data_IF_773313729361
#
_entry.id   IF_773313729361
#
_cell.length_a   1.000
_cell.length_b   1.000
_cell.length_c   1.000
_cell.angle_alpha   90.00
_cell.angle_beta   90.00
_cell.angle_gamma   90.00
#
_symmetry.space_group_name_H-M   'P 1'
#
loop_
_entity.id
_entity.type
_entity.pdbx_description
1 polymer ?
#
# COMPACT_ATOMS: atom_id res chain seq x y z
N UNK A 1 -24.93 -10.90 -4.61
CA UNK A 1 -24.52 -12.48 -3.99
C UNK A 1 -23.15 -12.73 -4.95
N UNK A 2 -22.01 -12.83 -3.79
CA UNK A 2 -20.73 -13.02 -4.41
C UNK A 2 -20.85 -14.75 -4.98
N UNK A 3 -20.48 -14.84 -6.41
CA UNK A 3 -20.52 -16.11 -6.52
C UNK A 3 -19.86 -16.98 -5.75
N UNK A 4 -20.06 -18.54 -4.90
CA UNK A 4 -19.74 -18.88 -4.45
C UNK A 4 -18.45 -19.41 -4.41
N UNK A 5 -17.89 -19.98 -5.69
CA UNK A 5 -16.92 -19.85 -6.33
C UNK A 5 -15.67 -18.36 -6.37
N UNK A 6 -16.02 -17.61 -6.32
CA UNK A 6 -15.26 -16.02 -6.17
C UNK A 6 -14.83 -16.32 -5.00
N UNK A 7 -15.81 -16.45 -3.34
CA UNK A 7 -14.95 -16.40 -2.15
C UNK A 7 -14.30 -17.63 -2.21
N UNK A 8 -14.83 -18.55 -2.53
CA UNK A 8 -13.54 -20.18 -2.05
C UNK A 8 -12.01 -19.44 -3.18
N UNK A 9 -12.65 -19.02 -3.90
CA UNK A 9 -10.74 -18.78 -4.38
C UNK A 9 -10.69 -17.70 -3.36
N UNK A 10 -10.98 -16.30 -3.33
CA UNK A 10 -10.27 -15.44 -2.32
C UNK A 10 -10.01 -16.32 -0.84
N UNK A 11 -10.50 -17.00 -0.14
CA UNK A 11 -10.05 -18.06 0.76
C UNK A 11 -9.24 -18.57 0.68
N UNK A 12 -8.90 -19.41 -0.45
CA UNK A 12 -7.82 -20.42 -0.47
C UNK A 12 -6.36 -19.25 -1.10
N UNK A 13 -6.24 -18.25 -1.05
CA UNK A 13 -5.69 -17.28 -1.28
C UNK A 13 -5.15 -16.64 0.02
N UNK A 14 -6.19 -16.53 0.47
CA UNK A 14 -5.52 -16.07 2.19
C UNK A 14 -5.10 -17.34 2.44
N UNK A 15 -5.48 -18.30 3.00
CA UNK A 15 -4.90 -19.39 3.59
C UNK A 15 -3.56 -19.57 2.63
N UNK A 16 -3.36 -19.14 1.77
CA UNK A 16 -2.05 -19.51 0.60
C UNK A 16 -1.15 -18.71 1.78
N UNK A 17 -1.39 -17.33 1.57
CA UNK A 17 -0.83 -16.18 2.02
C UNK A 17 0.04 -16.61 3.99
N UNK A 18 -1.03 -17.15 4.51
CA UNK A 18 -0.65 -17.39 5.55
C UNK A 18 0.36 -18.38 5.97
N UNK A 19 -0.08 -19.58 5.16
CA UNK A 19 1.00 -20.30 5.10
C UNK A 19 1.98 -20.12 4.47
N UNK A 20 2.54 -19.76 3.51
CA UNK A 20 3.51 -19.83 2.91
C UNK A 20 4.34 -18.29 3.07
N UNK A 21 3.53 -17.21 3.79
CA UNK A 21 4.46 -16.09 3.95
C UNK A 21 4.07 -15.71 5.28
N UNK A 22 4.39 -16.50 6.62
CA UNK A 22 4.02 -16.13 7.67
C UNK A 22 4.86 -14.21 7.90
N UNK A 23 4.44 -14.07 9.15
CA UNK A 23 5.15 -12.72 9.76
C UNK A 23 6.30 -13.03 9.71
N UNK A 24 7.36 -12.01 9.33
CA UNK A 24 8.80 -12.12 9.07
C UNK A 24 9.44 -11.78 10.73
N UNK A 25 10.09 -13.36 11.41
CA UNK A 25 10.11 -12.95 12.67
C UNK A 25 11.51 -12.26 13.32
N UNK A 26 11.31 -11.80 13.63
CA UNK A 26 11.86 -10.73 14.43
C UNK A 26 13.57 -10.96 14.77
N UNK A 27 13.70 -12.10 15.06
CA UNK A 27 14.98 -12.66 15.99
C UNK A 27 15.84 -13.37 14.53
N UNK A 28 14.59 -13.59 12.81
CA UNK A 28 15.77 -13.83 11.80
C UNK A 28 16.51 -12.74 11.20
N UNK A 29 16.55 -11.96 11.75
CA UNK A 29 16.97 -10.39 10.91
C UNK A 29 18.50 -10.53 11.29
N UNK A 30 19.07 -10.16 10.29
CA UNK A 30 20.36 -9.45 11.07
C UNK A 30 20.19 -7.95 10.04
N UNK A 31 20.64 -7.09 11.34
CA UNK A 31 20.48 -5.72 11.25
C UNK A 31 22.73 -5.63 10.95
N UNK A 32 23.29 -6.28 10.65
CA UNK A 32 24.34 -5.67 10.39
C UNK A 32 24.44 -4.67 9.40
N UNK A 33 25.22 -3.63 8.99
CA UNK A 33 25.49 -2.44 8.35
C UNK A 33 26.71 -2.12 8.65
N UNK A 34 27.33 -2.25 7.20
CA UNK A 34 28.94 -1.78 6.81
C UNK A 34 29.37 -0.69 6.71
N UNK A 35 28.31 -0.26 5.97
CA UNK A 35 28.35 1.86 5.91
C UNK A 35 27.41 2.42 6.57
N UNK A 36 27.08 2.65 7.76
CA UNK A 36 25.73 3.37 7.70
C UNK A 36 25.52 4.49 7.15
N UNK A 37 26.20 5.43 7.03
CA UNK A 37 26.38 6.68 6.78
C UNK A 37 25.88 6.65 5.65
N UNK A 38 26.32 5.60 4.14
CA UNK A 38 25.78 5.71 3.23
C UNK A 38 24.23 5.45 3.18
N UNK A 39 24.57 4.16 3.75
CA UNK A 39 22.87 3.68 4.14
C UNK A 39 22.01 4.94 4.61
N UNK A 40 22.13 5.83 5.27
CA UNK A 40 21.64 6.82 5.94
C UNK A 40 21.33 7.72 5.02
N UNK A 41 22.54 8.05 4.37
CA UNK A 41 22.36 9.44 3.28
C UNK A 41 21.93 8.99 1.91
N UNK A 42 21.76 7.96 1.36
CA UNK A 42 20.81 7.21 0.52
C UNK A 42 19.64 6.90 0.52
N UNK A 43 19.41 6.28 1.99
CA UNK A 43 18.23 5.32 1.76
C UNK A 43 17.52 5.83 3.62
N UNK A 44 17.63 6.66 3.96
CA UNK A 44 17.62 7.23 5.55
C UNK A 44 15.80 7.44 5.57
N UNK A 45 15.72 8.75 4.43
CA UNK A 45 14.33 9.00 4.34
C UNK A 45 13.62 8.32 4.07
N UNK A 46 13.73 7.09 2.84
CA UNK A 46 13.28 5.92 2.76
C UNK A 46 12.67 5.06 4.25
N UNK A 47 13.54 4.99 4.38
CA UNK A 47 13.34 3.75 5.57
C UNK A 47 12.65 4.90 6.88
N UNK A 48 12.83 6.55 6.89
CA UNK A 48 11.41 6.68 7.89
C UNK A 48 10.28 6.64 7.10
N UNK A 49 10.35 6.74 5.77
CA UNK A 49 8.62 6.58 5.41
C UNK A 49 8.11 5.76 4.88
N UNK A 50 9.09 4.40 5.03
CA UNK A 50 8.45 3.08 5.14
C UNK A 50 7.97 2.41 6.51
N UNK A 51 9.18 2.84 7.27
CA UNK A 51 9.13 2.51 8.90
C UNK A 51 7.35 3.33 8.95
N UNK A 52 7.12 4.24 9.33
CA UNK A 52 6.04 4.80 9.32
C UNK A 52 4.81 4.29 9.26
N UNK A 53 4.44 4.05 7.49
CA UNK A 53 3.59 3.48 6.61
C UNK A 53 3.08 2.21 7.22
N UNK A 54 4.10 1.42 7.36
CA UNK A 54 3.52 0.21 7.88
C UNK A 54 3.99 -0.14 9.16
N UNK A 55 4.00 0.79 10.03
CA UNK A 55 3.55 0.64 11.34
C UNK A 55 2.12 1.28 11.92
N UNK A 56 1.67 2.32 10.61
CA UNK A 56 0.48 2.94 10.68
C UNK A 56 -1.17 1.99 10.31
N UNK A 57 -0.19 0.46 10.15
CA UNK A 57 -1.44 -0.70 9.66
C UNK A 57 -2.38 -0.36 10.72
N UNK A 58 -1.96 -0.32 11.69
CA UNK A 58 -3.06 -0.19 12.94
C UNK A 58 -4.26 0.78 13.12
N UNK A 59 -4.15 1.85 12.64
CA UNK A 59 -4.53 2.58 12.20
C UNK A 59 -5.62 2.63 11.14
N UNK A 60 -5.06 1.64 10.05
CA UNK A 60 -5.45 1.69 9.03
C UNK A 60 -6.78 0.38 9.44
N UNK A 61 -6.49 -0.71 10.24
CA UNK A 61 -7.57 -1.54 10.86
C UNK A 61 -8.62 -0.92 11.39
N UNK A 62 -8.14 0.14 12.25
CA UNK A 62 -9.24 0.73 12.87
C UNK A 62 -10.64 1.25 11.86
N UNK A 63 -9.89 2.27 10.97
CA UNK A 63 -10.40 2.76 9.98
C UNK A 63 -11.01 1.66 9.12
N UNK A 64 -10.65 1.14 8.68
CA UNK A 64 -11.34 -0.43 7.63
C UNK A 64 -12.57 -0.75 8.84
N UNK A 65 -11.91 -1.22 9.95
CA UNK A 65 -13.51 -1.50 11.15
C UNK A 65 -14.71 -0.46 10.89
N UNK A 66 -14.28 0.99 11.20
CA UNK A 66 -15.25 2.30 11.09
C UNK A 66 -15.98 1.82 9.97
N UNK A 67 -15.08 1.64 8.76
CA UNK A 67 -15.65 2.03 7.35
C UNK A 67 -16.25 0.70 6.63
N UNK A 68 -16.12 0.11 7.05
CA UNK A 68 -16.66 -1.49 6.48
C UNK A 68 -17.33 -2.17 7.23
N UNK A 69 -18.77 -1.77 8.40
CA UNK A 69 -19.26 -2.41 8.53
C UNK A 69 -19.50 -3.84 9.02
N UNK A 70 -19.81 -4.49 7.70
CA UNK A 70 -20.32 -5.61 7.19
C UNK A 70 -19.35 -6.22 6.04
N UNK A 71 -18.05 -5.60 6.47
CA UNK A 71 -16.85 -6.59 6.04
C UNK A 71 -16.65 -8.10 5.51
N UNK A 72 -16.61 -8.70 4.14
CA UNK A 72 -17.08 -10.08 4.70
C UNK A 72 -15.94 -10.57 5.58
N UNK A 73 -16.17 -12.30 5.55
CA UNK A 73 -15.60 -12.77 6.76
C UNK A 73 -14.15 -12.84 6.38
N UNK A 74 -13.93 -13.08 4.64
CA UNK A 74 -12.69 -13.41 4.05
C UNK A 74 -12.03 -11.91 4.21
N UNK A 75 -12.46 -10.97 4.14
CA UNK A 75 -12.10 -9.58 3.79
C UNK A 75 -11.40 -9.26 5.76
N UNK A 76 -12.43 -9.48 6.91
CA UNK A 76 -11.82 -9.69 8.20
C UNK A 76 -10.51 -10.12 8.26
N UNK A 77 -10.91 -11.26 8.06
CA UNK A 77 -9.66 -12.48 8.29
C UNK A 77 -8.06 -12.30 7.76
N UNK A 78 -8.30 -11.75 6.46
CA UNK A 78 -7.43 -11.14 5.67
C UNK A 78 -6.73 -10.10 6.50
N UNK A 79 -7.23 -8.76 6.81
CA UNK A 79 -6.80 -7.83 7.46
C UNK A 79 -6.41 -7.86 9.14
N UNK A 80 -7.31 -8.52 9.57
CA UNK A 80 -6.09 -8.93 11.21
C UNK A 80 -5.74 -10.39 11.35
N UNK A 81 -5.87 -11.48 10.53
CA UNK A 81 -4.84 -12.47 10.75
C UNK A 81 -4.03 -12.52 9.68
N UNK A 82 -4.02 -11.93 8.90
CA UNK A 82 -2.26 -11.92 7.55
C UNK A 82 -2.10 -10.71 7.57
N UNK A 83 -2.44 -9.74 6.98
CA UNK A 83 -2.52 -8.47 6.56
C UNK A 83 -1.80 -7.75 8.08
N UNK A 84 -2.36 -7.35 8.81
CA UNK A 84 -1.67 -6.48 10.14
C UNK A 84 -0.61 -7.20 10.81
N UNK A 85 -0.54 -8.46 11.09
CA UNK A 85 0.81 -9.05 11.61
C UNK A 85 2.02 -8.85 10.80
N UNK A 86 1.70 -9.16 9.38
CA UNK A 86 2.72 -8.92 8.45
C UNK A 86 3.29 -7.52 8.13
N UNK A 87 2.43 -6.85 8.09
CA UNK A 87 2.99 -5.20 7.95
C UNK A 87 3.56 -4.53 9.22
N UNK A 88 2.93 -4.85 10.80
CA UNK A 88 3.80 -4.66 11.88
C UNK A 88 5.07 -5.12 11.91
N UNK A 89 5.61 -6.79 11.36
CA UNK A 89 6.34 -6.79 11.16
C UNK A 89 7.30 -6.32 10.34
N UNK A 90 6.64 -5.66 9.05
CA UNK A 90 7.97 -4.80 8.19
C UNK A 90 7.98 -3.82 8.82
N UNK A 91 7.27 -2.96 9.61
CA UNK A 91 7.53 -1.87 10.54
C UNK A 91 7.97 -1.94 11.39
N UNK A 92 8.50 -2.77 12.30
CA UNK A 92 9.35 -2.93 13.56
C UNK A 92 10.73 -3.35 12.97
N UNK A 93 10.63 -4.02 12.08
CA UNK A 93 12.11 -4.72 10.92
C UNK A 93 12.67 -3.39 10.37
N UNK A 94 11.54 -2.23 9.85
CA UNK A 94 12.31 -1.18 8.85
C UNK A 94 12.54 0.05 10.60
N UNK A 95 11.62 -0.23 11.09
CA UNK A 95 12.30 1.26 12.23
C UNK A 95 13.27 0.81 13.40
N UNK A 96 13.56 -0.76 13.07
CA UNK A 96 14.81 -1.65 14.11
C UNK A 96 16.10 -0.99 13.24
N UNK A 97 15.65 -0.75 11.73
CA UNK A 97 17.03 -0.52 10.47
C UNK A 97 17.73 0.64 10.66
N UNK A 98 16.46 1.50 10.82
CA UNK A 98 16.59 3.40 10.81
C UNK A 98 17.24 3.47 11.66
N UNK A 99 16.87 3.09 13.42
CA UNK A 99 17.77 3.46 14.65
C UNK A 99 19.54 2.58 14.24
N UNK A 100 19.18 1.35 13.71
CA UNK A 100 20.98 1.28 13.70
C UNK A 100 21.59 2.13 12.77
N UNK A 101 20.96 2.85 11.76
CA UNK A 101 21.86 3.54 11.11
C UNK A 101 21.63 5.20 11.29
N UNK A 102 21.39 5.33 12.88
CA UNK A 102 21.42 6.64 13.47
C UNK A 102 20.37 7.67 12.56
N UNK A 103 18.92 7.07 12.69
CA UNK A 103 18.02 7.75 12.39
C UNK A 103 16.99 7.75 13.45
N UNK A 104 15.86 8.93 13.74
CA UNK A 104 15.11 8.41 14.92
C UNK A 104 13.93 7.37 14.61
N UNK A 105 13.74 6.68 15.73
CA UNK A 105 12.30 5.89 15.46
C UNK A 105 11.53 6.60 14.83
N UNK A 106 10.39 5.86 14.49
CA UNK A 106 9.33 6.10 13.75
C UNK A 106 8.30 6.97 14.00
N UNK A 107 7.55 8.29 13.92
CA UNK A 107 6.47 8.66 14.88
C UNK A 107 5.23 8.49 14.22
N UNK A 108 4.37 7.64 14.78
CA UNK A 108 3.11 7.42 14.24
C UNK A 108 2.05 7.40 14.75
N UNK A 109 0.51 7.29 13.72
CA UNK A 109 0.02 7.61 14.27
C UNK A 109 -1.12 6.37 14.13
N UNK A 110 -1.85 5.44 15.25
CA UNK A 110 -1.97 4.30 15.05
C UNK A 110 -3.23 4.20 15.68
N UNK A 111 -4.01 5.46 16.24
CA UNK A 111 -5.26 5.36 16.69
C UNK A 111 -6.27 6.49 16.27
N UNK A 112 -5.95 7.02 15.27
CA UNK A 112 -6.91 8.24 15.01
C UNK A 112 -7.85 7.55 13.39
N UNK A 113 -9.09 7.81 13.80
CA UNK A 113 -9.97 7.73 13.30
C UNK A 113 -10.79 8.79 12.49
N UNK A 114 -10.95 9.79 11.20
CA UNK A 114 -10.93 10.84 11.11
C UNK A 114 -12.40 10.76 11.26
N UNK A 115 -13.26 11.85 11.47
CA UNK A 115 -14.53 12.20 11.10
C UNK A 115 -15.29 11.68 9.78
N UNK A 116 -14.46 12.22 8.79
CA UNK A 116 -14.93 11.83 7.21
C UNK A 116 -15.04 10.24 7.32
N UNK A 117 -14.25 9.41 7.90
CA UNK A 117 -13.84 7.98 7.80
C UNK A 117 -15.73 7.38 8.91
N UNK A 118 -15.41 7.94 10.01
CA UNK A 118 -16.77 7.31 10.85
C UNK A 118 -18.02 7.94 9.79
N UNK A 119 -18.11 9.20 9.16
CA UNK A 119 -19.24 9.56 8.84
C UNK A 119 -20.04 8.15 7.35
N UNK A 120 -18.25 8.22 6.71
CA UNK A 120 -18.44 6.56 5.81
C UNK A 120 -19.11 5.82 5.98
N UNK A 121 -18.55 5.25 6.92
CA UNK A 121 -18.82 4.05 7.74
C UNK A 121 -20.23 4.12 8.21
N UNK A 122 -21.01 5.24 8.52
CA UNK A 122 -22.53 5.54 8.63
C UNK A 122 -23.21 4.94 8.02
N UNK A 123 -22.94 5.95 6.93
CA UNK A 123 -23.68 5.70 5.27
C UNK A 123 -23.66 4.60 4.75
N UNK A 124 -21.98 3.51 5.10
CA UNK A 124 -21.99 2.24 4.20
C UNK A 124 -22.66 1.22 5.39
N UNK A 125 -23.99 1.28 6.01
CA UNK A 125 -24.45 0.25 6.66
C UNK A 125 -25.89 0.63 5.32
N UNK A 126 -25.52 1.41 4.13
CA UNK A 126 -26.89 0.60 3.12
C UNK A 126 -25.80 0.07 2.08
N UNK A 127 -25.96 -1.18 2.02
CA UNK A 127 -25.34 -2.25 0.51
C UNK A 127 -25.39 -1.23 -0.36
N UNK A 128 -25.64 -0.89 -0.88
CA UNK A 128 -25.26 -0.31 -2.04
C UNK A 128 -24.41 0.91 -2.02
N UNK A 129 -24.40 1.71 -0.90
CA UNK A 129 -22.81 2.62 -0.31
C UNK A 129 -21.81 1.68 0.13
N UNK A 130 -22.01 0.50 0.52
CA UNK A 130 -21.35 -0.46 1.59
C UNK A 130 -20.45 -0.88 0.01
N UNK A 131 -21.02 -1.29 -0.75
CA UNK A 131 -20.40 -1.60 -2.09
C UNK A 131 -19.18 -0.64 -2.65
N UNK A 132 -19.77 0.31 -3.00
CA UNK A 132 -19.14 1.56 -3.37
C UNK A 132 -17.52 1.72 -2.48
N UNK A 133 -17.90 1.65 -1.13
CA UNK A 133 -16.88 2.07 -0.12
C UNK A 133 -15.97 1.05 0.00
N UNK A 134 -16.83 -0.25 -0.62
CA UNK A 134 -15.42 -1.59 -0.42
C UNK A 134 -15.03 -1.46 -1.58
N UNK A 135 -14.94 -1.00 -2.61
CA UNK A 135 -14.63 -0.92 -4.28
C UNK A 135 -13.83 0.23 -3.91
N UNK A 136 -13.71 1.34 -3.26
CA UNK A 136 -12.77 2.44 -3.50
C UNK A 136 -11.39 2.31 -2.49
N UNK A 137 -11.83 1.46 -1.30
CA UNK A 137 -10.60 0.73 -0.47
C UNK A 137 -9.94 -0.32 -1.35
N UNK A 138 -10.68 -0.98 -2.05
CA UNK A 138 -9.46 -2.43 -3.06
C UNK A 138 -8.95 -1.64 -3.96
N UNK A 139 -9.35 -0.53 -4.30
CA UNK A 139 -8.67 0.02 -5.58
C UNK A 139 -7.67 1.07 -4.87
N UNK A 140 -7.58 1.94 -3.75
CA UNK A 140 -6.50 2.13 -2.79
C UNK A 140 -5.69 1.29 -2.24
N UNK A 141 -5.92 -0.05 -1.30
CA UNK A 141 -5.05 -1.10 -1.59
C UNK A 141 -4.18 -1.63 -2.47
N UNK A 142 -4.92 -1.94 -3.24
CA UNK A 142 -3.85 -2.51 -4.80
C UNK A 142 -3.00 -1.10 -5.34
N UNK A 143 -3.01 0.07 -5.24
CA UNK A 143 -2.50 0.66 -5.56
C UNK A 143 -1.31 0.78 -4.78
N UNK A 144 -1.29 1.44 -3.50
CA UNK A 144 -0.58 0.81 -2.35
C UNK A 144 0.58 -0.41 -2.50
N UNK A 145 -0.27 -1.65 -2.18
CA UNK A 145 0.32 -2.87 -2.17
C UNK A 145 1.40 -3.05 -3.50
N UNK A 146 1.02 -2.21 -5.04
CA UNK A 146 1.88 -2.28 -6.41
C UNK A 146 2.64 -1.42 -6.01
N UNK A 147 2.58 0.06 -5.33
CA UNK A 147 3.72 0.79 -5.01
C UNK A 147 4.54 0.62 -4.43
N UNK A 148 4.27 -0.72 -3.51
CA UNK A 148 5.10 -1.45 -2.67
C UNK A 148 5.88 -2.42 -2.50
N UNK A 149 5.84 -3.44 -3.50
CA UNK A 149 6.41 -4.10 -4.54
C UNK A 149 7.09 -3.36 -5.07
N UNK A 150 6.76 -2.49 -6.33
CA UNK A 150 7.89 -1.99 -6.64
C UNK A 150 8.49 -1.08 -6.04
N UNK A 151 8.40 -0.14 -5.13
CA UNK A 151 9.55 0.34 -3.79
C UNK A 151 10.30 -0.66 -2.77
N UNK A 152 10.17 -1.67 -2.65
CA UNK A 152 10.99 -2.39 -2.50
C UNK A 152 12.22 -3.50 -2.87
N UNK A 153 11.39 -3.35 -4.17
CA UNK A 153 12.51 -4.01 -5.49
C UNK A 153 13.93 -3.02 -5.77
N UNK A 154 13.55 -1.86 -6.09
CA UNK A 154 14.46 -1.14 -6.19
C UNK A 154 15.24 -0.52 -4.87
N UNK A 155 14.78 -0.43 -3.65
CA UNK A 155 15.73 -0.77 -2.16
C UNK A 155 16.16 -1.59 -2.06
N UNK A 156 15.82 -3.10 -2.87
CA UNK A 156 16.67 -4.55 -2.22
C UNK A 156 17.77 -4.24 -3.01
N UNK A 157 17.49 -3.58 -4.46
CA UNK A 157 18.62 -3.10 -5.09
C UNK A 157 20.11 -2.55 -5.43
N UNK A 158 19.51 -1.36 -4.89
CA UNK A 158 20.02 0.19 -4.03
C UNK A 158 20.86 -0.77 -2.96
N UNK A 159 20.25 -1.01 -1.87
CA UNK A 159 21.01 -1.88 -0.39
C UNK A 159 22.17 -3.05 -0.91
N UNK A 160 21.66 -3.70 -1.70
CA UNK A 160 22.57 -4.55 -2.51
C UNK A 160 23.84 -4.18 -3.41
N UNK A 161 23.82 -3.10 -4.16
CA UNK A 161 24.48 -2.39 -4.67
C UNK A 161 25.69 -1.57 -3.75
N UNK A 162 25.12 -1.02 -2.58
CA UNK A 162 25.44 -0.64 -1.17
C UNK A 162 26.69 -1.92 -0.79
N UNK A 163 26.35 -3.43 -1.23
CA UNK A 163 27.12 -4.32 -0.51
C UNK A 163 27.18 -4.46 1.03
N UNK A 164 25.56 -4.06 1.28
CA UNK A 164 24.67 -4.08 2.20
C UNK A 164 24.09 -5.85 2.56
N UNK A 165 24.68 -6.78 2.48
CA UNK A 165 24.48 -8.10 2.02
C UNK A 165 23.27 -8.43 3.17
N UNK A 166 23.31 -8.37 4.38
CA UNK A 166 22.70 -8.62 5.70
C UNK A 166 21.21 -7.96 5.53
N UNK A 167 21.35 -6.64 5.25
CA UNK A 167 20.18 -6.02 4.96
C UNK A 167 19.27 -6.67 3.60
N UNK A 168 20.29 -6.44 2.33
CA UNK A 168 19.29 -6.54 1.44
C UNK A 168 18.53 -7.98 1.72
N UNK A 169 19.16 -9.05 2.07
CA UNK A 169 18.52 -10.52 2.63
C UNK A 169 18.02 -10.56 3.49
N UNK A 170 18.14 -10.30 4.71
CA UNK A 170 16.98 -10.63 5.71
C UNK A 170 16.12 -9.13 6.54
N UNK A 171 16.23 -7.98 6.45
CA UNK A 171 15.52 -6.70 6.25
C UNK A 171 14.80 -7.24 4.75
N UNK A 172 15.06 -6.60 4.02
CA UNK A 172 14.33 -6.36 2.52
C UNK A 172 13.80 -7.40 2.02
N UNK A 173 14.24 -8.30 1.54
CA UNK A 173 13.81 -9.38 0.96
C UNK A 173 12.49 -10.16 1.67
N UNK A 174 12.53 -10.56 2.40
CA UNK A 174 11.33 -10.74 2.92
C UNK A 174 10.14 -10.33 3.44
N UNK A 175 10.51 -8.89 3.39
CA UNK A 175 8.90 -7.74 3.46
C UNK A 175 8.66 -8.05 1.89
N UNK A 176 9.56 -7.58 0.72
CA UNK A 176 9.14 -7.89 -0.48
C UNK A 176 8.89 -8.99 -0.62
N UNK A 177 9.03 -10.09 -0.11
CA UNK A 177 8.16 -11.82 -0.86
C UNK A 177 6.59 -11.58 -0.48
N UNK A 178 6.09 -10.92 0.47
CA UNK A 178 4.51 -10.66 0.92
C UNK A 178 4.18 -10.01 0.09
N UNK A 179 4.41 -8.64 -0.05
CA UNK A 179 3.72 -7.57 -1.17
C UNK A 179 2.80 -7.97 -2.18
N UNK A 180 3.17 -9.20 -2.88
CA UNK A 180 2.48 -9.79 -3.71
C UNK A 180 1.54 -10.23 -3.67
N UNK A 181 1.08 -11.10 -2.60
CA UNK A 181 0.31 -11.73 -1.83
C UNK A 181 -1.11 -10.96 -1.45
N UNK A 182 -0.75 -9.19 -1.00
CA UNK A 182 -1.68 -8.66 -0.53
C UNK A 182 -2.44 -7.32 -1.68
N UNK A 183 -1.49 -7.25 -2.78
CA UNK A 183 -1.69 -7.12 -3.72
C UNK A 183 -2.22 -8.04 -4.49
N UNK A 184 -2.48 -9.32 -4.75
CA UNK A 184 -2.98 -10.02 -5.31
C UNK A 184 -4.42 -10.57 -4.52
N UNK A 185 -4.58 -10.10 -3.40
CA UNK A 185 -6.09 -9.93 -2.47
C UNK A 185 -6.42 -8.87 -3.07
N UNK A 186 -6.17 -7.77 -3.24
CA UNK A 186 -7.13 -6.32 -3.48
C UNK A 186 -7.39 -6.64 -5.33
N UNK A 187 -6.62 -7.10 -5.90
CA UNK A 187 -6.84 -7.17 -7.27
C UNK A 187 -8.11 -8.27 -7.44
N UNK A 188 -7.69 -9.28 -7.13
CA UNK A 188 -9.35 -10.63 -7.16
C UNK A 188 -10.39 -10.07 -6.13
N UNK A 189 -10.32 -9.93 -4.80
CA UNK A 189 -11.16 -8.90 -4.35
C UNK A 189 -11.81 -7.68 -5.44
N UNK A 190 -11.64 -6.72 -5.41
CA UNK A 190 -11.81 -5.67 -7.03
C UNK A 190 -12.68 -6.20 -7.88
N UNK A 191 -11.52 -7.62 -8.79
CA UNK A 191 -12.38 -7.80 -9.72
C UNK A 191 -13.85 -8.69 -9.63
N UNK A 192 -13.57 -9.21 -8.24
CA UNK A 192 -15.14 -9.99 -8.18
C UNK A 192 -16.11 -9.28 -7.33
N UNK A 193 -16.21 -8.26 -6.90
CA UNK A 193 -17.07 -6.89 -6.05
C UNK A 193 -17.31 -6.25 -7.88
N UNK A 194 -16.79 -5.80 -8.76
CA UNK A 194 -16.99 -5.24 -9.87
C UNK A 194 -18.00 -5.81 -10.54
N UNK A 195 -17.78 -7.35 -10.99
CA UNK A 195 -19.08 -8.30 -11.45
C UNK A 195 -20.21 -8.39 -10.86
N UNK A 196 -20.30 -7.51 -9.88
CA UNK A 196 -21.81 -7.08 -9.03
C UNK A 196 -22.08 -5.99 -8.85
N UNK A 197 -21.36 -5.03 -8.88
CA UNK A 197 -21.92 -3.06 -9.57
C UNK A 197 -22.52 -2.82 -10.02
N UNK A 198 -23.31 -2.00 -9.73
CA UNK A 198 -24.43 -1.57 -10.82
C UNK A 198 -23.77 -0.62 -11.49
N UNK A 199 -24.46 -0.11 -13.10
CA UNK A 199 -23.79 1.03 -13.55
C UNK A 199 -23.79 2.23 -12.91
N UNK A 200 -24.38 2.85 -12.03
CA UNK A 200 -24.36 4.17 -11.33
C UNK A 200 -23.30 4.11 -10.28
N UNK A 201 -23.01 2.31 -9.51
CA UNK A 201 -22.15 2.59 -8.82
C UNK A 201 -20.81 2.78 -9.41
N UNK A 202 -20.43 2.45 -10.08
CA UNK A 202 -19.34 2.15 -11.16
C UNK A 202 -19.24 3.75 -11.47
N UNK A 203 -20.24 4.31 -12.11
CA UNK A 203 -20.03 5.86 -12.15
C UNK A 203 -19.37 6.30 -11.23
N UNK A 204 -20.38 6.56 -9.80
CA UNK A 204 -19.54 6.86 -8.74
C UNK A 204 -18.36 6.64 -7.80
N UNK A 205 -18.08 5.37 -8.11
CA UNK A 205 -16.49 4.70 -7.83
C UNK A 205 -15.37 5.86 -8.78
N UNK A 206 -15.79 5.15 -10.32
CA UNK A 206 -14.83 6.50 -10.77
C UNK A 206 -14.61 7.70 -10.62
N UNK A 207 -15.70 8.58 -10.26
CA UNK A 207 -15.74 10.14 -10.00
C UNK A 207 -15.30 10.58 -8.52
N UNK A 208 -15.71 9.10 -7.51
CA UNK A 208 -14.88 9.45 -5.78
C UNK A 208 -13.01 8.86 -6.58
N UNK A 209 -13.03 8.04 -7.23
CA UNK A 209 -11.37 7.61 -6.76
C UNK A 209 -10.77 8.73 -7.72
N UNK A 210 -10.98 9.38 -8.71
CA UNK A 210 -10.63 10.57 -9.11
C UNK A 210 -9.89 11.91 -8.00
N UNK A 211 -10.91 12.28 -7.50
CA UNK A 211 -10.93 13.25 -6.47
C UNK A 211 -10.62 12.71 -5.06
N UNK A 212 -10.11 11.40 -4.58
CA UNK A 212 -9.64 11.06 -3.30
C UNK A 212 -8.49 10.31 -3.40
N UNK A 213 -8.04 9.88 -5.02
CA UNK A 213 -6.64 9.44 -5.11
C UNK A 213 -5.34 10.30 -4.31
N UNK A 214 -4.44 9.61 -3.41
CA UNK A 214 -3.56 9.70 -2.91
C UNK A 214 -2.34 9.10 -2.86
N UNK A 215 -1.13 9.31 -3.02
CA UNK A 215 -0.44 8.48 -2.74
C UNK A 215 -0.24 8.18 -1.60
N UNK A 216 -0.06 6.38 -1.53
CA UNK A 216 0.55 5.90 -0.46
C UNK A 216 0.96 6.51 0.90
N UNK A 217 0.27 6.67 1.97
CA UNK A 217 0.61 7.01 3.70
C UNK A 217 0.77 8.33 3.49
N UNK A 218 0.18 9.21 2.90
CA UNK A 218 -0.19 10.57 2.30
C UNK A 218 -1.24 11.47 2.25
N UNK A 219 -1.39 11.69 3.97
CA UNK A 219 -2.66 12.55 4.15
C UNK A 219 -2.58 13.74 4.19
N UNK A 220 -1.37 14.44 3.76
CA UNK A 220 -1.18 15.70 4.12
C UNK A 220 0.10 16.28 2.77
N UNK A 221 0.33 17.71 2.87
CA UNK A 221 1.23 18.11 1.95
C UNK A 221 3.03 17.98 2.62
N UNK A 222 2.96 17.47 3.88
CA UNK A 222 4.38 17.15 4.34
C UNK A 222 4.59 15.94 3.70
N UNK A 223 3.58 14.88 3.95
CA UNK A 223 3.72 13.35 3.65
C UNK A 223 3.95 13.26 2.41
N UNK A 224 3.08 14.35 1.78
CA UNK A 224 3.49 13.77 -0.24
C UNK A 224 4.74 14.37 -0.61
N UNK A 225 5.20 15.32 0.00
CA UNK A 225 6.60 16.01 -0.32
C UNK A 225 7.68 14.51 0.27
N UNK A 226 7.34 13.98 1.72
CA UNK A 226 7.83 13.16 1.81
C UNK A 226 7.93 11.32 0.86
N UNK A 227 6.93 11.41 0.31
CA UNK A 227 6.66 10.46 -0.44
C UNK A 227 7.16 10.99 -2.07
N UNK A 228 7.57 12.23 -2.07
CA UNK A 228 7.97 13.00 -3.38
C UNK A 228 9.58 12.17 -3.47
N UNK A 229 10.14 12.59 -1.75
CA UNK A 229 11.76 12.21 -1.56
C UNK A 229 11.71 10.46 -2.11
N UNK A 230 10.87 9.58 -1.48
CA UNK A 230 11.03 8.42 -1.86
C UNK A 230 10.55 8.08 -3.27
N UNK A 231 10.21 8.74 -4.19
CA UNK A 231 10.05 8.27 -5.55
C UNK A 231 11.93 8.95 -5.87
N UNK A 232 12.21 10.65 -5.66
CA UNK A 232 13.44 10.84 -6.56
C UNK A 232 14.57 9.71 -5.65
N UNK A 233 15.15 9.37 -4.75
CA UNK A 233 15.45 8.73 -3.93
C UNK A 233 16.10 6.96 -4.33
N UNK A 234 14.51 6.40 -4.91
CA UNK A 234 14.86 5.07 -5.81
C UNK A 234 15.07 5.18 -7.04
N UNK A 235 14.89 6.77 -7.56
CA UNK A 235 15.32 6.96 -8.97
C UNK A 235 13.90 6.11 -9.95
N UNK A 236 12.46 6.46 -8.86
CA UNK A 236 11.25 6.48 -9.83
C UNK A 236 11.27 7.40 -10.80
N UNK A 237 11.39 8.87 -10.79
CA UNK A 237 11.23 9.93 -11.19
C UNK A 237 12.02 9.63 -12.75
N UNK A 238 13.17 9.05 -12.82
CA UNK A 238 13.71 8.44 -14.32
C UNK A 238 12.45 7.40 -15.08
N UNK A 239 11.78 6.77 -14.40
CA UNK A 239 10.62 6.00 -15.17
C UNK A 239 9.32 6.24 -14.46
N UNK A 240 8.69 7.59 -14.17
CA UNK A 240 8.08 7.36 -13.63
C UNK A 240 6.45 7.18 -14.22
N UNK A 241 6.65 7.27 -15.92
CA UNK A 241 5.56 6.67 -16.61
C UNK A 241 5.32 5.05 -16.61
N UNK A 242 6.35 4.80 -16.46
CA UNK A 242 6.19 3.01 -15.69
C UNK A 242 5.42 2.65 -14.64
N UNK A 243 5.92 3.13 -14.02
CA UNK A 243 5.89 3.02 -12.37
C UNK A 243 3.99 3.35 -12.30
N UNK A 244 3.72 4.65 -12.80
CA UNK A 244 2.44 5.00 -12.98
C UNK A 244 1.34 4.31 -13.79
N UNK A 245 2.19 3.10 -14.81
CA UNK A 245 1.36 2.24 -15.38
C UNK A 245 1.36 0.82 -14.84
N UNK A 246 2.23 0.46 -13.97
CA UNK A 246 2.07 -0.92 -12.95
C UNK A 246 1.25 -0.50 -11.90
N UNK A 247 0.87 0.41 -11.49
CA UNK A 247 -0.15 1.06 -10.29
C UNK A 247 -0.99 1.31 -10.49
N UNK A 248 -1.26 1.74 -11.92
CA UNK A 248 -2.95 1.78 -12.44
C UNK A 248 -3.31 1.07 -13.25
N UNK A 249 -2.72 0.03 -13.57
CA UNK A 249 -3.41 -1.21 -14.77
C UNK A 249 -4.63 -1.37 -14.17
N UNK A 250 -4.98 -2.59 -13.44
CA UNK A 250 -6.27 -2.78 -12.78
C UNK A 250 -6.79 -1.74 -13.00
N UNK A 251 -6.88 -0.54 -12.21
CA UNK A 251 -7.74 0.53 -12.15
C UNK A 251 -8.26 0.92 -13.20
N UNK A 252 -7.38 0.85 -14.11
CA UNK A 252 -7.72 1.29 -15.59
C UNK A 252 -8.43 0.20 -16.25
N UNK A 253 -8.57 -1.31 -15.66
CA UNK A 253 -8.99 -2.01 -16.74
C UNK A 253 -10.40 -2.04 -16.29
N UNK A 254 -10.64 -1.91 -14.85
CA UNK A 254 -11.78 -1.84 -13.80
C UNK A 254 -12.89 -0.93 -14.23
N UNK A 255 -12.17 0.93 -14.08
CA UNK A 255 -13.07 2.15 -14.13
C UNK A 255 -12.98 3.07 -15.94
N UNK A 256 -12.39 2.23 -16.39
CA UNK A 256 -11.63 3.18 -17.77
C UNK A 256 -11.28 2.13 -19.04
N UNK A 257 -11.53 0.93 -19.03
CA UNK A 257 -11.52 -0.13 -19.92
C UNK A 257 -12.56 0.44 -21.56
N UNK A 258 -13.18 1.31 -21.44
CA UNK A 258 -14.12 2.56 -22.69
C UNK A 258 -13.54 3.67 -23.32
N UNK A 259 -12.46 3.94 -22.53
CA UNK A 259 -11.72 5.34 -23.15
C UNK A 259 -10.87 5.34 -23.63
N UNK A 260 -10.98 5.26 -25.01
CA UNK A 260 -9.85 4.96 -26.26
C UNK A 260 -8.42 5.97 -26.01
N UNK A 261 -7.34 5.82 -25.62
CA UNK A 261 -6.53 6.17 -26.03
C UNK A 261 -5.49 6.90 -25.20
N UNK A 262 -5.73 7.03 -23.67
CA UNK A 262 -4.76 7.22 -22.95
C UNK A 262 -4.13 5.71 -22.17
N UNK A 263 -2.68 5.78 -21.75
CA UNK A 263 -2.52 4.48 -21.03
C UNK A 263 -2.74 4.27 -19.85
N UNK A 264 -2.91 5.21 -18.58
CA UNK A 264 -3.29 5.65 -17.09
C UNK A 264 -4.19 6.61 -17.15
N UNK A 265 -4.61 6.42 -15.87
CA UNK A 265 -5.41 8.19 -15.33
C UNK A 265 -4.85 9.22 -15.24
N UNK A 266 -4.87 9.82 -15.69
CA UNK A 266 -3.88 11.41 -15.18
C UNK A 266 -4.08 11.74 -13.93
N UNK A 267 -4.92 11.58 -12.99
CA UNK A 267 -4.82 12.08 -11.83
C UNK A 267 -3.65 10.99 -11.01
N UNK A 268 -3.48 9.74 -11.24
CA UNK A 268 -2.25 9.43 -10.97
C UNK A 268 -1.17 10.26 -11.15
N UNK A 269 -0.41 9.99 -12.44
CA UNK A 269 0.80 10.75 -12.58
C UNK A 269 0.58 11.89 -11.91
N UNK A 270 -0.22 12.93 -12.14
CA UNK A 270 -0.71 14.49 -11.51
C UNK A 270 -0.55 13.95 -9.72
N UNK A 271 -0.89 13.66 -9.45
CA UNK A 271 -0.37 13.29 -8.02
C UNK A 271 1.22 12.79 -7.64
N UNK A 272 1.51 11.67 -8.38
CA UNK A 272 2.89 11.25 -8.17
C UNK A 272 4.19 12.72 -8.59
N UNK A 273 3.76 13.59 -9.42
CA UNK A 273 3.73 14.84 -10.08
C UNK A 273 4.20 15.60 -9.26
N UNK A 274 3.14 16.23 -8.02
CA UNK A 274 2.82 17.15 -7.73
C UNK A 274 3.38 16.94 -6.21
N UNK A 275 3.88 15.37 -5.98
CA UNK A 275 4.43 14.77 -4.74
C UNK A 275 5.77 15.27 -4.98
N UNK A 276 6.45 14.97 -6.31
CA UNK A 276 8.09 15.64 -6.81
C UNK A 276 8.06 17.02 -6.43
N UNK A 277 7.06 17.74 -7.28
CA UNK A 277 6.80 18.96 -6.64
C UNK A 277 7.59 19.46 -5.29
N UNK A 278 6.05 19.00 -4.33
CA UNK A 278 6.73 19.52 -3.26
C UNK A 278 7.77 18.73 -2.56
N UNK A 279 8.52 18.26 -2.76
CA UNK A 279 9.68 17.76 -2.41
C UNK A 279 10.84 18.61 -2.27
N UNK A 280 11.02 19.04 -3.94
CA UNK A 280 11.84 20.20 -4.61
C UNK A 280 11.88 21.50 -3.72
N UNK A 281 10.39 21.41 -3.90
CA UNK A 281 10.17 23.29 -3.10
C UNK A 281 10.25 23.43 -1.75
N UNK A 282 10.38 22.09 -1.23
CA UNK A 282 10.83 22.38 0.36
C UNK A 282 12.37 22.69 0.55
#
# INVERSE_FOLDING_TARGET
>A
MPTVASDARLSAHVDRIEQEHPPVPLDSVDYTVHRPELLAERYGHVLDYLARVELEVDRNVLELTAMLPDASAVDRRFYSEVWQPQEIHHGLILDKLQTVIGRPPAVTDTTTVSPKIRILGALAHLSPVHDVVRMLYYLTGMSTERSAVLAYNRLHDGVAQLGETAVAQTVIAPIRRQEPGHYAFYRLSATALDAQLSPWQRWLIARLRRISFAPVGANNDLQRADFGAVLVALGVEDDLDHFVTEISRVENDLLWAQRRGLPVPTYVMDAMREAIELHRAG
#
